data_IF_799579562275
#
_entry.id   IF_799579562275
#
_cell.length_a   1.000
_cell.length_b   1.000
_cell.length_c   1.000
_cell.angle_alpha   90.00
_cell.angle_beta   90.00
_cell.angle_gamma   90.00
#
_symmetry.space_group_name_H-M   'P 1'
#
loop_
_entity.id
_entity.type
_entity.pdbx_description
1 polymer ?
#
# COMPACT_ATOMS: atom_id res chain seq x y z
N UNK A 1 -7.75 31.47 7.30
CA UNK A 1 -6.17 31.51 6.40
C UNK A 1 -5.90 29.91 5.99
N UNK A 2 -5.68 29.98 4.91
CA UNK A 2 -5.17 28.79 3.64
C UNK A 2 -5.73 27.22 4.27
N UNK A 3 -7.28 26.71 3.85
CA UNK A 3 -7.17 24.74 3.66
C UNK A 3 -6.62 24.83 2.89
N UNK A 4 -5.09 24.44 3.12
CA UNK A 4 -4.13 24.01 1.99
C UNK A 4 -4.41 22.28 1.63
N UNK A 5 -5.32 21.98 1.13
CA UNK A 5 -5.40 20.28 0.64
C UNK A 5 -3.90 20.05 0.10
N UNK A 6 -3.20 19.46 1.01
CA UNK A 6 -1.66 18.88 0.40
C UNK A 6 -1.98 17.11 0.22
N UNK A 7 -1.76 17.39 -0.98
CA UNK A 7 -1.54 15.73 -1.50
C UNK A 7 -0.13 14.87 -0.33
N UNK A 8 -0.47 13.98 0.24
CA UNK A 8 0.31 12.91 0.59
C UNK A 8 0.88 12.13 0.19
N UNK A 9 1.85 11.95 -0.28
CA UNK A 9 2.85 10.88 -0.60
C UNK A 9 2.86 9.77 0.68
N UNK A 10 2.07 8.74 0.28
CA UNK A 10 2.34 7.61 1.26
C UNK A 10 3.35 6.35 0.98
N UNK A 11 4.05 5.76 1.39
CA UNK A 11 4.88 4.83 1.23
C UNK A 11 4.32 3.94 2.42
N UNK A 12 3.45 2.78 1.46
CA UNK A 12 2.97 1.91 2.59
C UNK A 12 3.85 0.44 2.08
N UNK A 13 3.82 -0.82 2.84
CA UNK A 13 4.16 -1.99 2.13
C UNK A 13 3.06 -3.36 2.51
N UNK A 14 1.45 -3.41 1.78
CA UNK A 14 1.27 -4.43 1.35
C UNK A 14 0.50 -4.29 0.17
N UNK A 15 1.04 -5.73 -0.65
CA UNK A 15 0.31 -5.94 -2.12
C UNK A 15 -0.82 -6.78 -1.97
N UNK A 16 -1.78 -6.19 -2.25
CA UNK A 16 -3.12 -6.41 -3.15
C UNK A 16 -3.07 -7.49 -4.09
N UNK A 17 -2.53 -8.87 -3.96
CA UNK A 17 -2.66 -9.26 -5.45
C UNK A 17 -3.34 -8.94 -6.31
N UNK A 18 -2.61 -8.97 -7.55
CA UNK A 18 -3.04 -9.33 -8.81
C UNK A 18 -3.84 -10.17 -9.04
N UNK A 19 -5.16 -9.99 -10.07
CA UNK A 19 -5.02 -10.94 -11.25
C UNK A 19 -6.66 -10.82 -11.83
N UNK A 20 -7.03 -9.52 -12.95
CA UNK A 20 -7.91 -10.43 -13.74
C UNK A 20 -9.18 -11.30 -13.35
N UNK A 21 -10.01 -10.55 -12.73
CA UNK A 21 -11.42 -10.97 -12.24
C UNK A 21 -12.27 -9.88 -12.23
N UNK A 22 -14.13 -9.49 -12.71
CA UNK A 22 -14.92 -8.70 -12.65
C UNK A 22 -14.82 -7.88 -11.39
N UNK A 23 -14.06 -7.68 -10.36
CA UNK A 23 -13.63 -7.22 -9.12
C UNK A 23 -12.80 -6.28 -9.54
N UNK A 24 -12.09 -6.30 -11.03
CA UNK A 24 -11.27 -4.95 -11.51
C UNK A 24 -12.27 -3.70 -12.04
N UNK A 25 -13.31 -3.50 -12.09
CA UNK A 25 -13.90 -2.44 -11.92
C UNK A 25 -14.48 -1.61 -11.01
N UNK A 26 -14.01 -2.87 -9.86
CA UNK A 26 -14.31 -2.01 -8.16
C UNK A 26 -12.73 -1.45 -8.47
N UNK A 27 -11.73 -1.45 -8.70
CA UNK A 27 -10.63 -1.05 -8.39
C UNK A 27 -10.47 0.60 -9.45
N UNK A 28 -11.67 0.72 -10.13
CA UNK A 28 -11.55 2.22 -10.84
C UNK A 28 -12.30 3.36 -10.23
N UNK A 29 -12.71 2.77 -9.13
CA UNK A 29 -12.95 3.58 -7.99
C UNK A 29 -11.94 4.57 -6.95
N UNK A 30 -10.66 3.39 -6.81
CA UNK A 30 -9.86 4.02 -6.36
C UNK A 30 -8.84 4.76 -7.21
N UNK A 31 -9.16 4.80 -8.54
CA UNK A 31 -8.64 5.77 -9.64
C UNK A 31 -6.76 5.03 -9.30
N UNK A 32 -6.99 3.64 -9.38
CA UNK A 32 -5.92 3.23 -9.61
C UNK A 32 -4.66 3.39 -11.18
N UNK A 33 -3.37 3.47 -11.17
CA UNK A 33 -2.42 4.54 -11.84
C UNK A 33 -2.39 2.27 -12.35
N UNK A 34 -2.60 1.99 -13.26
CA UNK A 34 -2.30 0.68 -13.95
C UNK A 34 -0.70 1.10 -14.95
N UNK A 35 0.24 0.13 -14.44
CA UNK A 35 1.18 0.36 -15.00
C UNK A 35 1.48 -1.25 -15.77
N UNK A 36 2.40 -1.29 -16.58
CA UNK A 36 2.56 -2.31 -17.77
C UNK A 36 4.16 -2.83 -17.12
N UNK A 37 4.68 -2.61 -15.92
CA UNK A 37 5.92 -2.78 -14.97
C UNK A 37 6.95 -2.62 -16.53
N UNK A 38 7.40 -1.88 -17.56
CA UNK A 38 7.74 -1.29 -18.49
C UNK A 38 8.30 0.16 -18.29
N UNK A 39 9.45 0.45 -17.90
CA UNK A 39 9.78 2.06 -17.54
C UNK A 39 9.36 3.05 -19.38
N UNK A 40 9.69 2.41 -19.72
CA UNK A 40 9.29 3.07 -21.48
C UNK A 40 8.33 3.35 -21.92
N UNK A 41 6.92 2.46 -21.22
CA UNK A 41 5.62 2.07 -21.48
C UNK A 41 4.54 3.29 -21.23
N UNK A 42 5.67 3.25 -19.80
CA UNK A 42 4.43 3.54 -18.50
C UNK A 42 4.74 4.78 -17.87
N UNK A 43 6.16 5.77 -18.68
CA UNK A 43 6.77 6.92 -18.53
C UNK A 43 5.61 7.98 -18.98
N UNK A 44 4.96 8.62 -19.67
CA UNK A 44 4.27 8.74 -20.54
C UNK A 44 3.10 9.24 -19.82
N UNK A 45 2.18 7.77 -19.49
CA UNK A 45 0.90 7.75 -18.96
C UNK A 45 1.07 8.39 -17.65
N UNK A 46 1.81 7.52 -16.87
CA UNK A 46 2.41 8.64 -15.55
C UNK A 46 2.62 9.62 -15.01
N UNK A 47 3.54 10.51 -16.26
CA UNK A 47 3.50 11.88 -16.32
C UNK A 47 2.60 12.43 -16.46
N UNK A 48 1.76 12.29 -17.52
CA UNK A 48 -0.12 12.98 -17.41
C UNK A 48 -0.98 12.95 -16.77
N UNK A 49 -0.86 11.37 -15.71
CA UNK A 49 -2.02 11.15 -14.77
C UNK A 49 -1.24 12.27 -13.40
N UNK A 50 0.06 12.42 -13.13
CA UNK A 50 1.02 12.76 -11.71
C UNK A 50 0.03 14.82 -11.97
N UNK A 51 0.32 15.27 -13.52
CA UNK A 51 0.23 16.50 -13.86
C UNK A 51 -1.31 16.93 -13.48
N UNK A 52 -2.19 15.61 -14.27
CA UNK A 52 -3.85 15.97 -14.34
C UNK A 52 -3.96 15.94 -12.53
N UNK A 53 -3.60 15.11 -12.09
CA UNK A 53 -3.29 15.23 -10.25
C UNK A 53 -3.21 16.10 -9.54
N UNK A 54 -1.86 16.67 -9.76
CA UNK A 54 -1.53 18.41 -9.01
C UNK A 54 -2.31 19.25 -9.76
N UNK A 55 -2.68 19.40 -10.76
CA UNK A 55 -4.06 20.07 -10.96
C UNK A 55 -5.16 19.96 -10.32
N UNK A 56 -6.11 18.82 -9.94
CA UNK A 56 -6.70 18.56 -9.39
C UNK A 56 -6.45 19.37 -7.86
N UNK A 57 -7.05 20.42 -7.53
CA UNK A 57 -7.20 20.85 -5.86
C UNK A 57 -7.88 19.77 -5.07
N UNK A 58 -8.14 18.45 -5.47
CA UNK A 58 -8.48 17.46 -4.39
C UNK A 58 -7.74 16.84 -3.63
N UNK A 59 -8.19 16.35 -2.20
CA UNK A 59 -7.13 15.71 -1.63
C UNK A 59 -6.87 14.40 -1.77
N UNK A 60 -5.91 14.01 -2.50
CA UNK A 60 -5.47 12.90 -2.93
C UNK A 60 -4.15 12.43 -1.86
N UNK A 61 -4.25 10.76 -1.54
CA UNK A 61 -2.88 10.25 -1.03
C UNK A 61 -2.46 9.40 -2.44
N UNK A 62 -1.43 9.42 -2.29
CA UNK A 62 -0.46 8.74 -3.68
C UNK A 62 0.25 7.51 -3.16
N UNK A 63 -0.25 6.70 -3.05
CA UNK A 63 0.48 5.20 -2.38
C UNK A 63 2.00 4.47 -3.24
N UNK A 64 2.71 4.66 -2.77
CA UNK A 64 3.70 4.03 -3.91
C UNK A 64 4.67 2.71 -3.25
N UNK A 65 5.27 1.77 -3.52
CA UNK A 65 5.55 0.84 -3.01
C UNK A 65 6.90 0.39 -3.62
N UNK A 66 8.28 1.27 -2.93
CA UNK A 66 9.73 1.17 -3.95
C UNK A 66 10.67 -0.21 -4.26
N UNK A 67 9.69 -1.22 -3.71
CA UNK A 67 10.57 -2.39 -3.69
C UNK A 67 9.65 -3.24 -5.10
N UNK A 68 8.20 -2.76 -4.76
CA UNK A 68 7.30 -3.30 -6.11
C UNK A 68 7.09 -4.41 -6.34
N UNK A 69 7.66 -5.36 -5.08
CA UNK A 69 6.72 -6.84 -4.77
C UNK A 69 7.06 -7.07 -3.30
N UNK A 70 6.02 -8.39 -2.95
CA UNK A 70 6.65 -8.32 -1.34
C UNK A 70 7.92 -9.27 -1.24
N UNK A 71 8.13 -9.08 0.27
CA UNK A 71 9.04 -10.55 0.48
C UNK A 71 8.90 -11.52 0.28
N UNK A 72 9.03 -12.59 -0.29
CA UNK A 72 9.03 -14.22 -0.07
C UNK A 72 11.02 -14.60 -0.35
N UNK A 73 10.47 -15.87 0.01
CA UNK A 73 11.87 -16.65 -0.30
C UNK A 73 12.28 -16.86 -1.90
N UNK A 74 11.57 -16.17 -3.00
CA UNK A 74 11.82 -16.03 -4.30
C UNK A 74 12.39 -15.11 -4.43
N UNK A 75 11.33 -13.89 -4.03
CA UNK A 75 11.99 -12.89 -3.99
C UNK A 75 12.87 -11.92 -3.08
N UNK A 76 13.04 -12.99 -2.43
CA UNK A 76 15.07 -12.76 -1.64
C UNK A 76 15.37 -12.95 -2.39
N UNK A 77 15.68 -14.52 -2.86
CA UNK A 77 16.82 -14.68 -3.48
C UNK A 77 17.10 -13.78 -5.25
N UNK A 78 16.42 -13.49 -5.25
CA UNK A 78 16.37 -12.46 -6.72
C UNK A 78 16.77 -11.25 -6.04
N UNK A 79 16.16 -10.38 -4.82
CA UNK A 79 17.08 -9.34 -5.06
C UNK A 79 18.70 -9.27 -4.53
N UNK A 80 18.78 -10.85 -3.55
CA UNK A 80 20.47 -10.89 -3.31
C UNK A 80 20.85 -10.84 -4.40
N UNK A 81 20.71 -11.69 -5.47
CA UNK A 81 21.84 -11.85 -6.74
C UNK A 81 21.27 -10.17 -7.39
N UNK A 82 20.76 -9.76 -6.97
CA UNK A 82 20.85 -7.85 -7.60
C UNK A 82 21.67 -7.78 -6.81
N UNK A 83 21.96 -7.22 -5.53
CA UNK A 83 22.75 -6.95 -4.67
C UNK A 83 24.13 -7.56 -4.93
N UNK A 84 24.39 -8.61 -4.83
CA UNK A 84 25.65 -9.02 -5.48
C UNK A 84 26.28 -8.38 -6.49
N UNK A 85 25.70 -9.04 -7.99
CA UNK A 85 25.47 -7.83 -9.20
C UNK A 85 25.70 -6.37 -8.90
N UNK A 86 25.12 -5.46 -8.49
CA UNK A 86 25.15 -4.16 -7.66
C UNK A 86 26.60 -3.88 -6.53
N UNK A 87 27.59 -4.69 -6.75
CA UNK A 87 28.25 -4.42 -5.53
C UNK A 87 27.92 -3.74 -3.89
N UNK A 88 26.19 -4.01 -3.54
CA UNK A 88 25.44 -3.51 -2.58
C UNK A 88 25.68 -4.48 -1.44
N UNK A 89 24.99 -3.83 -0.31
CA UNK A 89 24.73 -4.63 1.12
C UNK A 89 23.89 -4.93 1.28
N UNK A 90 23.28 -6.26 1.03
CA UNK A 90 22.01 -6.73 1.71
C UNK A 90 21.27 -6.84 2.55
N UNK A 91 19.81 -6.01 2.71
CA UNK A 91 19.26 -5.86 3.76
C UNK A 91 18.81 -7.33 4.30
N UNK A 92 18.65 -7.62 5.26
CA UNK A 92 17.87 -8.68 6.29
C UNK A 92 16.93 -8.67 6.01
N UNK A 93 16.04 -8.05 6.63
CA UNK A 93 14.00 -7.75 6.22
C UNK A 93 13.77 -7.51 5.45
N UNK A 94 14.14 -6.50 4.77
CA UNK A 94 13.52 -5.42 3.15
C UNK A 94 14.26 -5.65 1.92
N UNK A 95 13.20 -5.47 1.03
CA UNK A 95 14.16 -5.99 -0.39
C UNK A 95 14.66 -4.44 -0.49
N UNK A 96 15.82 -4.82 -1.92
CA UNK A 96 16.29 -3.37 -1.83
C UNK A 96 15.71 -2.42 -2.67
N UNK A 97 15.30 -0.86 -2.59
CA UNK A 97 14.40 -0.40 -2.93
C UNK A 97 14.99 0.23 -5.02
N UNK A 98 13.82 0.48 -5.37
CA UNK A 98 13.88 1.08 -6.82
C UNK A 98 13.64 2.08 -6.73
N UNK A 99 14.31 3.40 -7.24
CA UNK A 99 14.60 4.64 -7.01
C UNK A 99 13.30 5.40 -8.22
N UNK A 100 13.44 4.66 -9.52
CA UNK A 100 13.28 5.64 -10.88
C UNK A 100 11.78 6.30 -10.59
N UNK A 101 10.91 5.09 -10.33
CA UNK A 101 9.82 5.86 -10.23
C UNK A 101 9.04 6.23 -9.14
N UNK A 102 9.96 6.14 -7.68
CA UNK A 102 9.54 7.34 -7.13
C UNK A 102 9.50 8.73 -6.68
N UNK A 103 10.97 9.30 -7.69
CA UNK A 103 12.00 10.17 -8.37
C UNK A 103 10.96 10.79 -9.01
N UNK A 104 10.42 10.04 -10.32
CA UNK A 104 9.96 10.76 -11.50
C UNK A 104 8.64 11.01 -10.55
N UNK A 105 7.72 9.93 -9.69
CA UNK A 105 6.55 10.90 -9.12
C UNK A 105 6.68 11.98 -8.43
N UNK A 106 7.72 11.78 -7.41
CA UNK A 106 8.54 13.49 -6.82
C UNK A 106 8.57 14.54 -8.09
N UNK A 107 9.09 14.49 -8.75
CA UNK A 107 9.72 15.46 -9.30
C UNK A 107 8.40 16.28 -10.37
N UNK A 108 7.36 15.46 -10.84
CA UNK A 108 5.99 15.66 -11.16
C UNK A 108 5.22 15.95 -10.16
N UNK A 109 5.41 15.98 -9.12
CA UNK A 109 4.52 16.30 -7.87
C UNK A 109 4.93 17.62 -6.87
N UNK A 110 6.65 17.83 -6.90
CA UNK A 110 7.11 19.05 -6.63
C UNK A 110 6.32 20.15 -6.08
N UNK A 111 5.72 20.77 -7.28
CA UNK A 111 5.26 21.93 -6.83
C UNK A 111 3.67 22.01 -6.21
N UNK A 112 3.44 20.17 -5.69
CA UNK A 112 1.69 20.48 -5.58
C UNK A 112 2.12 19.71 -4.20
N UNK A 113 3.06 19.01 -3.90
CA UNK A 113 3.20 18.09 -2.56
C UNK A 113 4.29 19.63 -1.70
N UNK A 114 4.18 19.05 -0.46
CA UNK A 114 5.28 19.57 0.58
C UNK A 114 5.64 18.69 0.66
N UNK A 115 5.37 17.41 1.28
CA UNK A 115 6.07 16.62 2.42
C UNK A 115 5.77 14.82 1.42
N UNK A 116 6.87 14.19 2.33
CA UNK A 116 6.92 12.83 1.70
C UNK A 116 6.85 11.98 3.06
N UNK A 117 5.41 11.49 3.39
CA UNK A 117 4.94 10.19 4.40
C UNK A 117 5.84 8.49 4.21
N UNK A 118 6.57 8.29 4.98
CA UNK A 118 7.30 7.21 5.20
C UNK A 118 6.88 6.15 6.27
N UNK A 119 6.16 5.17 6.12
CA UNK A 119 5.68 4.45 6.86
C UNK A 119 5.99 3.09 6.87
N UNK A 120 6.46 2.69 8.34
CA UNK A 120 6.97 1.09 8.86
C UNK A 120 6.03 0.53 9.52
N UNK A 121 5.50 -0.17 9.25
CA UNK A 121 4.36 -1.30 10.21
C UNK A 121 5.18 -2.43 10.83
N UNK A 122 4.88 -2.43 11.94
CA UNK A 122 5.16 -4.14 12.79
C UNK A 122 4.08 -4.38 13.31
N UNK A 123 3.99 -6.05 12.54
CA UNK A 123 2.90 -6.61 13.13
C UNK A 123 3.30 -7.69 14.45
N UNK A 124 2.77 -7.53 15.24
CA UNK A 124 3.00 -8.19 16.80
C UNK A 124 2.55 -9.45 16.38
N UNK A 125 3.58 -10.69 17.04
CA UNK A 125 3.69 -12.29 16.84
C UNK A 125 4.34 -12.50 15.75
N UNK A 126 4.75 -11.60 14.90
CA UNK A 126 5.61 -12.03 13.49
C UNK A 126 7.04 -12.38 14.06
N UNK A 127 8.11 -13.17 13.73
CA UNK A 127 9.30 -13.90 13.80
C UNK A 127 10.38 -12.90 12.97
N UNK A 128 11.20 -12.81 13.62
CA UNK A 128 12.66 -12.26 12.40
C UNK A 128 12.43 -13.74 11.25
N UNK A 129 12.17 -13.41 10.21
CA UNK A 129 12.37 -14.66 9.42
C UNK A 129 10.76 -15.00 8.68
N UNK A 130 9.66 -14.92 9.09
CA UNK A 130 8.54 -14.72 9.39
C UNK A 130 7.81 -13.91 8.49
N UNK A 131 7.40 -14.18 7.54
CA UNK A 131 6.33 -12.98 6.74
C UNK A 131 4.63 -12.95 7.33
N UNK A 132 4.40 -11.34 7.07
CA UNK A 132 3.01 -11.21 7.83
C UNK A 132 1.84 -11.97 7.34
N UNK A 133 2.06 -11.78 5.78
CA UNK A 133 1.18 -12.59 4.83
C UNK A 133 0.64 -14.39 5.33
N UNK A 134 2.28 -14.98 5.76
CA UNK A 134 1.91 -16.15 5.97
C UNK A 134 0.97 -16.93 7.18
N UNK A 135 1.20 -15.56 8.37
CA UNK A 135 0.83 -14.95 9.35
C UNK A 135 -0.64 -15.20 9.58
N UNK A 136 -1.03 -13.92 8.64
CA UNK A 136 -2.34 -12.90 9.36
C UNK A 136 -2.76 -12.77 7.67
N UNK A 137 -3.01 -14.19 7.14
CA UNK A 137 -3.77 -14.28 5.64
C UNK A 137 -5.39 -14.05 5.59
N UNK A 138 -5.99 -13.52 5.34
CA UNK A 138 -7.39 -12.93 4.73
C UNK A 138 -7.91 -13.53 5.00
N UNK A 139 -7.89 -15.05 5.47
CA UNK A 139 -9.10 -16.35 5.64
C UNK A 139 -8.73 -16.50 7.16
N UNK A 140 -7.52 -16.80 7.62
CA UNK A 140 -7.21 -16.36 8.81
C UNK A 140 -8.13 -15.36 9.86
N UNK A 141 -7.90 -13.85 9.33
CA UNK A 141 -8.48 -12.81 10.09
C UNK A 141 -9.87 -13.07 9.97
N UNK A 142 -10.36 -13.18 8.47
CA UNK A 142 -11.64 -13.55 8.61
C UNK A 142 -12.48 -14.78 8.81
N UNK A 143 -12.61 -15.78 8.64
CA UNK A 143 -13.04 -17.19 9.42
C UNK A 143 -12.54 -17.75 10.61
N UNK A 144 -11.09 -17.29 10.81
CA UNK A 144 -10.60 -18.17 11.93
C UNK A 144 -10.74 -17.06 13.35
N UNK A 145 -10.73 -15.28 13.20
CA UNK A 145 -10.96 -14.54 13.82
C UNK A 145 -9.34 -14.14 14.50
N UNK A 146 -8.22 -14.61 13.92
CA UNK A 146 -7.01 -14.66 13.92
C UNK A 146 -6.25 -13.26 13.07
N UNK A 147 -6.83 -12.69 14.24
CA UNK A 147 -5.45 -10.83 13.65
C UNK A 147 -4.67 -10.82 15.06
N UNK A 148 -3.70 -9.76 14.04
CA UNK A 148 -2.80 -9.29 15.02
C UNK A 148 -3.14 -8.49 16.52
N UNK A 149 -3.01 -8.84 17.03
CA UNK A 149 -3.33 -7.52 18.93
C UNK A 149 -3.10 -6.57 18.39
N UNK A 150 -1.75 -6.38 18.58
CA UNK A 150 -1.16 -4.83 18.16
C UNK A 150 -0.59 -4.69 16.63
N UNK A 151 -0.80 -3.40 16.08
CA UNK A 151 -0.34 -3.00 15.02
C UNK A 151 0.86 -1.77 15.50
N UNK A 152 2.43 -1.95 15.21
CA UNK A 152 3.00 -0.68 15.65
C UNK A 152 3.23 -0.06 14.29
N UNK A 153 2.72 1.34 13.72
CA UNK A 153 3.16 2.50 12.59
C UNK A 153 4.17 3.22 13.04
N UNK A 154 5.28 3.05 12.57
CA UNK A 154 6.14 3.96 12.73
C UNK A 154 6.48 4.84 11.52
N UNK A 155 6.41 6.31 11.42
CA UNK A 155 5.72 7.32 10.92
C UNK A 155 7.40 8.23 10.63
N UNK A 156 7.48 8.47 9.77
CA UNK A 156 8.73 9.81 9.46
C UNK A 156 8.13 10.34 8.44
N UNK A 157 8.38 11.88 8.83
CA UNK A 157 8.11 12.67 7.08
C UNK A 157 8.81 13.71 7.19
N UNK A 158 9.52 13.85 5.72
CA UNK A 158 10.75 14.33 4.94
C UNK A 158 9.84 15.76 3.88
N UNK A 159 10.22 16.80 4.07
CA UNK A 159 9.53 18.17 3.62
C UNK A 159 10.71 17.91 1.98
N UNK A 160 9.92 17.82 0.91
CA UNK A 160 10.17 17.45 -0.28
C UNK A 160 11.72 18.82 -1.15
N UNK A 161 11.58 19.94 -0.22
CA UNK A 161 12.28 20.75 -0.35
C UNK A 161 14.26 20.39 0.06
N UNK A 162 14.36 19.18 0.89
CA UNK A 162 15.41 18.43 1.28
C UNK A 162 15.99 17.47 0.83
N UNK A 163 14.93 17.05 -0.13
CA UNK A 163 15.23 15.51 -1.06
C UNK A 163 15.94 15.97 -2.20
N UNK A 164 17.27 15.42 -2.55
CA UNK A 164 17.99 15.93 -3.62
C UNK A 164 16.94 15.21 -5.09
N UNK A 165 16.95 15.85 -6.00
CA UNK A 165 16.44 16.17 -7.16
C UNK A 165 17.44 15.55 -8.60
N UNK A 166 18.91 15.34 -7.79
CA UNK A 166 19.30 14.50 -8.85
C UNK A 166 19.24 12.85 -8.63
N UNK A 167 19.18 12.15 -9.80
CA UNK A 167 19.36 10.67 -9.48
C UNK A 167 19.95 10.04 -8.69
N UNK A 168 21.43 10.13 -8.84
CA UNK A 168 22.39 9.26 -7.74
C UNK A 168 22.47 10.03 -6.68
N UNK A 169 21.96 11.15 -6.49
CA UNK A 169 22.06 11.47 -5.17
C UNK A 169 20.85 11.24 -4.30
N UNK A 170 19.68 10.96 -5.31
CA UNK A 170 18.19 10.29 -4.37
C UNK A 170 18.07 8.84 -4.42
N UNK A 171 19.00 8.36 -5.21
CA UNK A 171 18.99 6.03 -5.28
C UNK A 171 19.74 6.56 -3.60
N UNK A 172 20.85 7.23 -3.83
CA UNK A 172 21.92 6.97 -2.41
C UNK A 172 21.18 7.27 -0.87
N UNK A 173 20.26 8.33 -1.39
CA UNK A 173 19.32 8.99 0.00
C UNK A 173 18.42 8.16 0.22
N UNK A 174 17.45 7.20 -1.10
CA UNK A 174 16.73 6.18 -0.90
C UNK A 174 17.55 4.98 0.01
N UNK A 175 18.28 4.60 -0.57
CA UNK A 175 19.25 3.21 -0.12
C UNK A 175 19.18 3.61 1.75
N UNK A 176 19.71 4.61 1.61
CA UNK A 176 20.40 5.16 2.96
C UNK A 176 18.87 5.05 3.96
N UNK A 177 18.19 5.24 3.78
CA UNK A 177 16.77 4.86 4.31
C UNK A 177 16.04 3.87 4.28
N UNK A 178 16.34 3.28 3.59
CA UNK A 178 15.74 1.61 3.64
C UNK A 178 16.82 1.03 4.46
N UNK A 179 18.39 1.33 4.81
CA UNK A 179 18.94 0.77 5.94
C UNK A 179 18.34 1.57 7.51
N UNK A 180 18.66 2.35 7.57
CA UNK A 180 17.51 2.86 8.57
C UNK A 180 16.39 1.68 9.48
N UNK A 181 15.60 1.61 7.91
CA UNK A 181 14.48 0.82 8.25
C UNK A 181 14.70 -0.77 8.57
N UNK A 182 15.75 -1.12 7.99
CA UNK A 182 16.34 -2.47 8.35
C UNK A 182 16.37 -2.70 9.34
N UNK A 183 17.66 -1.52 10.09
CA UNK A 183 17.43 -1.85 11.21
C UNK A 183 16.95 -1.75 12.35
N UNK A 184 15.78 -0.73 11.97
CA UNK A 184 14.41 -0.14 12.94
C UNK A 184 13.44 -1.51 12.86
N UNK A 185 13.52 -2.31 11.97
CA UNK A 185 12.64 -3.66 12.09
C UNK A 185 13.40 -5.21 12.47
N UNK A 186 14.96 -4.91 12.64
CA UNK A 186 15.81 -6.06 13.56
C UNK A 186 15.35 -5.37 14.99
N UNK A 187 15.50 -4.44 15.05
CA UNK A 187 15.07 -3.49 16.81
C UNK A 187 13.56 -4.34 16.98
N UNK A 188 13.05 -4.14 15.66
CA UNK A 188 11.04 -3.95 15.87
C UNK A 188 11.37 -5.96 16.63
N UNK A 189 11.89 -6.69 15.94
CA UNK A 189 11.95 -7.73 16.20
C UNK A 189 12.61 -8.56 17.05
N UNK A 190 13.53 -7.53 17.52
CA UNK A 190 14.27 -8.08 19.15
C UNK A 190 13.50 -7.49 20.46
N UNK A 191 12.73 -6.38 20.22
CA UNK A 191 12.16 -5.64 21.45
C UNK A 191 10.55 -5.95 21.41
N UNK A 192 9.72 -6.04 20.20
CA UNK A 192 8.25 -6.01 20.19
C UNK A 192 7.91 -4.78 19.99
N UNK A 193 8.66 -3.99 20.00
CA UNK A 193 7.98 -2.06 19.69
C UNK A 193 9.14 -1.40 18.82
N UNK A 194 9.14 -0.19 18.43
CA UNK A 194 9.53 0.50 17.39
C UNK A 194 9.91 1.54 18.71
N UNK A 195 11.26 1.76 19.38
CA UNK A 195 12.05 2.86 19.88
C UNK A 195 11.72 3.95 19.12
N UNK A 196 11.01 5.02 19.38
CA UNK A 196 11.14 6.42 18.61
C UNK A 196 11.61 7.53 19.69
N UNK A 197 12.67 8.04 19.69
CA UNK A 197 13.42 9.40 19.80
C UNK A 197 12.68 10.51 20.51
N UNK A 198 11.55 10.70 19.59
CA UNK A 198 10.55 11.92 19.11
C UNK A 198 9.66 11.70 19.93
N UNK A 199 8.20 11.01 20.29
CA UNK A 199 7.12 10.64 20.67
C UNK A 199 6.77 9.82 21.62
N UNK A 200 5.90 9.80 22.25
CA UNK A 200 4.99 9.01 23.02
C UNK A 200 4.27 8.33 22.31
N UNK A 201 3.94 7.25 22.17
CA UNK A 201 2.73 6.11 21.67
C UNK A 201 1.89 6.79 21.35
N UNK A 202 1.27 7.14 20.19
CA UNK A 202 -0.24 7.20 19.78
C UNK A 202 -0.70 5.98 20.13
N UNK A 203 -1.40 5.34 21.03
CA UNK A 203 -2.04 4.29 20.97
C UNK A 203 -3.77 4.37 20.60
N UNK A 204 -4.17 3.89 19.64
CA UNK A 204 -5.09 4.05 19.15
C UNK A 204 -6.00 2.39 19.54
N UNK A 205 -6.87 2.70 19.89
CA UNK A 205 -7.51 1.31 20.13
C UNK A 205 -8.67 1.15 18.55
N UNK A 206 -8.17 0.39 17.63
CA UNK A 206 -9.07 0.17 16.81
C UNK A 206 -10.04 -1.41 17.59
N UNK A 207 -11.37 -0.32 17.43
CA UNK A 207 -12.42 -1.11 18.17
C UNK A 207 -13.97 -1.13 17.27
N UNK A 208 -14.84 -2.28 16.88
CA UNK A 208 -15.80 -2.08 16.08
C UNK A 208 -16.47 -1.17 17.27
N UNK A 209 -17.15 0.03 16.88
CA UNK A 209 -18.10 0.47 17.80
C UNK A 209 -19.56 0.01 17.73
N UNK A 210 -19.57 -0.49 17.02
CA UNK A 210 -20.86 -1.34 16.86
C UNK A 210 -21.23 -2.51 15.74
N UNK A 211 -22.09 -3.77 16.61
CA UNK A 211 -21.66 -4.84 15.37
C UNK A 211 -22.88 -4.21 14.49
N UNK A 212 -23.42 -3.29 14.61
CA UNK A 212 -24.60 -2.97 13.19
C UNK A 212 -23.79 -2.16 11.90
N UNK A 213 -22.70 -1.81 12.03
CA UNK A 213 -21.95 -1.24 11.14
C UNK A 213 -21.33 -2.52 10.28
N UNK A 214 -21.17 -3.71 11.07
CA UNK A 214 -21.14 -5.13 9.97
C UNK A 214 -22.35 -5.25 9.47
N UNK A 215 -23.65 -5.16 9.59
CA UNK A 215 -25.05 -4.90 8.82
C UNK A 215 -25.07 -4.21 7.98
N UNK A 216 -24.40 -2.76 8.06
CA UNK A 216 -24.43 -1.62 7.11
C UNK A 216 -23.47 -2.31 5.61
N UNK A 217 -22.62 -3.25 5.91
CA UNK A 217 -21.95 -3.81 4.61
C UNK A 217 -23.03 -4.39 3.71
N UNK A 218 -24.00 -5.25 4.11
CA UNK A 218 -25.34 -6.06 3.93
C UNK A 218 -26.33 -5.42 3.51
N UNK A 219 -26.19 -3.91 3.90
CA UNK A 219 -27.75 -3.05 3.68
C UNK A 219 -27.49 -2.92 1.79
N UNK A 220 -26.68 -2.87 0.75
CA UNK A 220 -26.36 -3.21 -0.32
C UNK A 220 -26.65 -3.95 -1.13
N UNK A 221 -25.84 -5.38 -0.60
CA UNK A 221 -25.76 -6.74 -1.08
C UNK A 221 -27.23 -7.26 -0.88
N UNK A 222 -28.05 -7.43 0.38
CA UNK A 222 -29.43 -7.59 0.61
C UNK A 222 -30.75 -7.16 -0.75
N UNK A 223 -30.66 -6.08 -0.90
CA UNK A 223 -31.43 -5.33 -2.28
C UNK A 223 -31.15 -5.72 -2.99
N UNK A 224 -29.98 -5.98 -3.55
CA UNK A 224 -29.18 -6.50 -5.10
C UNK A 224 -29.98 -7.94 -5.14
N UNK A 225 -29.85 -9.12 -4.17
CA UNK A 225 -29.96 -10.15 -4.15
C UNK A 225 -31.64 -10.16 -4.60
N UNK A 226 -32.87 -9.28 -3.40
CA UNK A 226 -33.90 -9.43 -3.60
C UNK A 226 -34.24 -9.10 -5.01
N UNK A 227 -33.79 -8.15 -5.62
CA UNK A 227 -33.72 -7.70 -7.35
C UNK A 227 -33.46 -8.97 -7.74
N UNK A 228 -32.23 -9.13 -7.70
CA UNK A 228 -31.84 -10.58 -8.89
C UNK A 228 -33.29 -11.42 -8.65
N UNK A 229 -33.76 -12.33 -7.45
CA UNK A 229 -35.07 -13.11 -6.91
C UNK A 229 -36.19 -12.97 -7.75
N UNK A 230 -36.28 -11.29 -7.22
CA UNK A 230 -37.66 -11.00 -7.94
C UNK A 230 -37.76 -11.17 -10.03
N UNK A 231 -36.48 -10.56 -10.59
CA UNK A 231 -36.15 -10.74 -12.16
C UNK A 231 -36.34 -11.89 -12.24
N UNK A 232 -35.78 -13.01 -11.65
CA UNK A 232 -35.76 -14.46 -12.38
C UNK A 232 -37.16 -14.56 -12.11
N UNK A 233 -37.35 -15.16 -10.80
CA UNK A 233 -39.01 -15.43 -10.59
C UNK A 233 -40.05 -14.62 -11.87
N UNK A 234 -40.23 -13.14 -11.88
CA UNK A 234 -40.84 -12.92 -13.49
C UNK A 234 -40.38 -13.24 -14.80
N UNK A 235 -38.94 -13.56 -15.17
CA UNK A 235 -38.85 -14.12 -16.18
C UNK A 235 -39.21 -15.84 -16.49
N UNK A 236 -38.78 -16.52 -15.38
CA UNK A 236 -39.82 -17.64 -15.55
C UNK A 236 -41.42 -17.59 -15.31
N UNK A 237 -41.80 -16.90 -15.13
CA UNK A 237 -43.09 -16.52 -14.63
C UNK A 237 -44.09 -16.38 -16.29
N UNK A 238 -43.24 -16.27 -17.12
CA UNK A 238 -43.79 -16.00 -18.51
C UNK A 238 -43.83 -17.25 -19.60
N UNK A 239 -42.84 -18.26 -18.84
CA UNK A 239 -42.80 -19.50 -20.26
C UNK A 239 -43.88 -20.69 -19.55
N UNK A 240 -45.44 -19.73 -19.63
CA UNK A 240 -46.65 -20.61 -20.06
C UNK A 240 -46.60 -21.44 -21.38
N UNK A 241 -47.02 -22.80 -21.57
CA UNK A 241 -46.88 -23.40 -22.52
C UNK A 241 -48.04 -23.32 -23.44
N UNK A 242 -47.60 -23.24 -24.65
CA UNK A 242 -48.17 -22.56 -25.62
C UNK A 242 -49.36 -24.44 -25.93
N UNK A 243 -50.46 -24.38 -25.77
CA UNK A 243 -51.56 -25.35 -26.01
C UNK A 243 -52.56 -25.06 -27.42
#
# INVERSE_FOLDING_TARGET
SGNIYKIGIVCYIELLLTFLSPSARGMQFFQFIFLKRSWAADKDHLGKTMRDLAKSMKPLWLLIFPEGTLISDCTRKTSQKFAEKAGLVDHKHLLLPRSTGLLFCMKELQESVDYIYDMTIGFDGVQSGEYPEDRYTLRRIFFEGRYPPTIHVHVRRYAIADIPNDENKFTEWLRQRWTEKDDLMTEFYSKGRFTSIYDSPKIMKIQMRNIIELAQIWYFMVPCVIVWYLINTYSFGWAIPSV
#
